data_IF_125340017358
#
_entry.id   IF_125340017358
#
_cell.length_a   1.000
_cell.length_b   1.000
_cell.length_c   1.000
_cell.angle_alpha   90.00
_cell.angle_beta   90.00
_cell.angle_gamma   90.00
#
_symmetry.space_group_name_H-M   'P 1'
#
loop_
_entity.id
_entity.type
_entity.pdbx_description
1 polymer ?
#
# COMPACT_ATOMS: atom_id res chain seq x y z
N UNK A 1 -92.42 14.28 0.66
CA UNK A 1 -92.34 15.92 -0.23
C UNK A 1 -91.05 16.09 -0.07
N UNK A 2 -90.36 16.23 -1.14
CA UNK A 2 -88.67 16.79 -1.44
C UNK A 2 -88.65 18.24 -1.14
N UNK A 3 -87.40 18.52 -0.14
CA UNK A 3 -87.05 19.84 -0.21
C UNK A 3 -85.38 19.28 -0.45
N UNK A 4 -84.31 19.42 -1.56
CA UNK A 4 -83.15 19.15 -1.54
C UNK A 4 -82.66 20.64 -1.46
N UNK A 5 -81.82 20.52 -0.64
CA UNK A 5 -80.38 22.31 -0.52
C UNK A 5 -79.12 21.24 -0.28
N UNK A 6 -78.34 20.88 -1.13
CA UNK A 6 -77.14 21.93 -1.29
C UNK A 6 -75.86 21.48 -0.28
N UNK A 7 -75.12 20.63 -0.93
CA UNK A 7 -74.07 20.47 -0.56
C UNK A 7 -72.74 21.39 -0.67
N UNK A 8 -72.42 22.11 -0.11
CA UNK A 8 -70.90 23.18 -0.70
C UNK A 8 -69.59 22.66 0.35
N UNK A 9 -69.42 21.48 -0.41
CA UNK A 9 -68.03 20.55 0.36
C UNK A 9 -66.77 22.02 0.12
N UNK A 10 -66.54 22.80 0.77
CA UNK A 10 -65.70 23.49 0.38
C UNK A 10 -64.17 23.01 0.57
N UNK A 11 -63.66 22.68 -0.18
CA UNK A 11 -62.61 21.77 -0.35
C UNK A 11 -61.02 23.03 -0.56
N UNK A 12 -60.73 23.07 0.88
CA UNK A 12 -59.66 23.76 0.71
C UNK A 12 -58.59 23.20 0.52
N UNK A 13 -58.23 23.01 -0.74
CA UNK A 13 -56.72 22.19 -1.40
C UNK A 13 -55.49 23.01 -1.02
N UNK A 14 -55.30 22.32 0.62
CA UNK A 14 -53.75 23.22 0.22
C UNK A 14 -52.77 22.24 -0.28
N UNK A 15 -52.63 23.10 -0.97
CA UNK A 15 -51.43 22.99 -2.12
C UNK A 15 -50.05 23.21 -1.62
N UNK A 16 -49.42 22.08 -0.62
CA UNK A 16 -48.58 21.82 0.15
C UNK A 16 -47.48 22.43 -1.16
N UNK A 17 -47.27 23.38 -2.01
CA UNK A 17 -46.05 23.26 -2.89
C UNK A 17 -44.92 23.40 -1.75
N UNK A 18 -43.83 22.15 -1.60
CA UNK A 18 -42.95 21.62 -1.07
C UNK A 18 -42.49 21.82 -2.60
N UNK A 19 -41.58 23.13 -2.53
CA UNK A 19 -40.60 23.44 -3.49
C UNK A 19 -39.38 22.99 -2.40
N UNK A 20 -39.03 21.67 -2.87
CA UNK A 20 -37.32 21.40 -2.44
C UNK A 20 -36.39 22.70 -2.95
N UNK A 21 -35.89 23.14 -2.39
CA UNK A 21 -34.94 24.30 -2.57
C UNK A 21 -33.90 23.59 -2.68
N UNK A 22 -33.01 22.81 -3.63
CA UNK A 22 -32.39 22.54 -4.11
C UNK A 22 -31.04 23.04 -2.85
N UNK A 23 -30.56 22.29 -2.24
CA UNK A 23 -29.50 22.57 -1.30
C UNK A 23 -28.60 22.94 -2.55
N UNK A 24 -28.13 24.58 -2.33
CA UNK A 24 -26.78 24.53 -3.10
C UNK A 24 -25.53 23.79 -2.90
N UNK A 25 -25.50 23.11 -3.68
CA UNK A 25 -23.72 22.14 -3.38
C UNK A 25 -23.33 22.80 -2.73
N UNK A 26 -22.80 22.21 -1.76
CA UNK A 26 -21.36 22.72 -1.02
C UNK A 26 -20.03 22.44 -1.47
N UNK A 27 -19.57 23.39 -1.65
CA UNK A 27 -17.74 22.68 -2.64
C UNK A 27 -16.55 23.41 -1.85
N UNK A 28 -16.11 22.74 -2.14
CA UNK A 28 -14.84 22.62 -1.15
C UNK A 28 -13.51 22.13 -2.22
N UNK A 29 -12.55 23.17 -1.67
CA UNK A 29 -11.12 22.29 -2.46
C UNK A 29 -9.66 22.08 -1.63
N UNK A 30 -9.05 20.42 -1.90
CA UNK A 30 -8.24 20.45 -1.13
C UNK A 30 -7.20 20.22 -1.84
N UNK A 31 -5.88 21.08 -1.52
CA UNK A 31 -4.78 20.32 -2.15
C UNK A 31 -3.69 19.65 -1.67
N UNK A 32 -3.22 18.21 -2.00
CA UNK A 32 -2.27 17.68 -0.95
C UNK A 32 -0.90 17.62 -1.86
N UNK A 33 -0.33 18.22 -1.17
CA UNK A 33 1.06 19.18 -1.54
C UNK A 33 2.07 18.02 -2.38
N UNK A 34 2.57 17.05 -1.18
CA UNK A 34 3.51 15.84 -1.50
C UNK A 34 2.47 14.87 -2.67
N UNK A 35 1.45 14.94 -3.07
CA UNK A 35 0.74 14.01 -3.84
C UNK A 35 0.65 14.17 -5.33
N UNK A 36 1.24 16.13 -5.44
CA UNK A 36 0.84 16.59 -6.43
C UNK A 36 -0.77 16.96 -7.18
N UNK A 37 -1.90 16.59 -6.19
CA UNK A 37 -3.16 16.56 -6.53
C UNK A 37 -4.17 17.75 -6.13
N UNK A 38 -5.21 18.37 -6.82
CA UNK A 38 -5.70 19.30 -6.34
C UNK A 38 -7.38 17.95 -6.84
N UNK A 39 -8.38 18.60 -5.16
CA UNK A 39 -9.67 17.48 -4.80
C UNK A 39 -10.76 18.39 -4.96
N UNK A 40 -11.24 18.09 -5.79
CA UNK A 40 -12.74 18.87 -5.20
C UNK A 40 -13.87 18.32 -4.81
N UNK A 41 -14.46 18.65 -4.00
CA UNK A 41 -15.47 18.17 -3.20
C UNK A 41 -16.97 18.63 -3.51
N UNK A 42 -17.38 17.86 -3.53
CA UNK A 42 -18.80 18.49 -3.58
C UNK A 42 -19.55 17.64 -1.82
N UNK A 43 -20.17 18.24 -1.48
CA UNK A 43 -21.27 17.37 -0.24
C UNK A 43 -20.01 16.79 0.90
N UNK A 44 -18.81 16.80 0.58
CA UNK A 44 -17.81 15.79 1.12
C UNK A 44 -17.38 14.27 0.41
N UNK A 45 -17.60 14.56 -0.72
CA UNK A 45 -17.31 13.28 -1.92
C UNK A 45 -16.57 14.04 -3.10
N UNK A 46 -15.35 13.48 -3.15
CA UNK A 46 -14.49 13.84 -3.95
C UNK A 46 -15.83 14.04 -5.78
N UNK A 47 -15.57 14.94 -6.69
CA UNK A 47 -15.90 14.56 -7.70
C UNK A 47 -15.30 15.27 -9.04
N UNK A 48 -13.95 15.48 -8.69
CA UNK A 48 -12.94 15.94 -9.67
C UNK A 48 -11.60 15.62 -8.86
N UNK A 49 -10.33 14.97 -9.79
CA UNK A 49 -9.13 15.34 -9.14
C UNK A 49 -8.23 15.97 -10.00
N UNK A 50 -7.75 16.63 -10.18
CA UNK A 50 -6.27 17.10 -11.17
C UNK A 50 -5.10 16.97 -10.57
N UNK A 51 -4.30 16.71 -11.14
CA UNK A 51 -2.79 16.63 -11.33
C UNK A 51 -2.16 18.38 -10.92
N UNK A 52 -1.13 18.55 -10.60
CA UNK A 52 -1.23 20.17 -10.19
C UNK A 52 0.52 20.22 -10.44
N UNK A 53 1.01 21.22 -10.54
CA UNK A 53 2.50 21.61 -9.79
C UNK A 53 2.97 22.73 -8.86
N UNK A 54 3.70 22.46 -7.85
CA UNK A 54 3.80 22.84 -6.49
C UNK A 54 4.87 23.64 -6.65
N UNK A 55 4.75 24.57 -5.68
CA UNK A 55 6.02 25.62 -5.54
C UNK A 55 7.78 24.51 -5.46
N UNK A 56 9.06 25.25 -5.57
CA UNK A 56 9.84 24.43 -5.27
C UNK A 56 10.08 24.52 -3.90
N UNK A 57 11.15 23.28 -3.16
CA UNK A 57 11.87 23.30 -1.85
C UNK A 57 12.18 24.58 -1.50
N UNK A 58 13.17 25.77 -2.60
CA UNK A 58 13.14 27.01 -2.30
C UNK A 58 12.35 28.11 -2.18
N UNK A 59 10.80 28.08 -2.56
CA UNK A 59 9.87 28.85 -3.09
C UNK A 59 7.99 27.81 -2.49
N UNK A 60 8.48 26.89 -1.39
CA UNK A 60 7.20 26.31 -0.98
C UNK A 60 6.16 26.79 -1.18
N UNK A 61 4.88 25.76 -1.51
CA UNK A 61 3.45 26.38 -1.53
C UNK A 61 3.28 26.52 0.43
N UNK A 62 2.06 27.51 0.22
CA UNK A 62 1.85 27.62 1.51
C UNK A 62 0.67 26.64 1.79
N UNK A 63 0.95 26.59 2.96
CA UNK A 63 0.08 25.38 4.10
C UNK A 63 -1.12 26.57 4.37
N UNK A 64 -2.28 25.54 4.90
CA UNK A 64 -3.70 26.41 5.58
C UNK A 64 -4.53 26.32 5.09
N UNK A 65 -5.48 27.17 5.45
CA UNK A 65 -7.39 26.96 5.31
C UNK A 65 -6.95 28.83 4.43
N UNK A 66 -8.10 28.49 4.03
CA UNK A 66 -8.42 30.01 2.58
C UNK A 66 -9.77 29.73 2.02
N UNK A 67 -9.67 30.65 1.14
CA UNK A 67 -10.95 30.93 0.06
C UNK A 67 -10.85 31.64 -1.05
N UNK A 68 -11.54 31.06 -2.12
CA UNK A 68 -11.46 31.73 -3.55
C UNK A 68 -11.74 33.63 -3.54
N UNK A 69 -10.99 34.40 -3.04
CA UNK A 69 -11.09 35.63 -3.29
C UNK A 69 -11.80 36.58 -4.19
N UNK A 70 -10.97 36.36 -5.25
CA UNK A 70 -11.62 36.99 -6.82
C UNK A 70 -11.29 35.54 -8.11
N UNK A 71 -12.04 35.76 -9.31
CA UNK A 71 -11.88 34.99 -10.30
C UNK A 71 -11.21 35.66 -11.38
N UNK A 72 -10.49 35.54 -12.72
CA UNK A 72 -9.94 36.09 -13.59
C UNK A 72 -9.95 35.57 -14.89
N UNK A 73 -10.88 35.61 -15.96
CA UNK A 73 -10.39 35.00 -17.11
C UNK A 73 -9.69 35.85 -17.85
N UNK A 74 -8.65 35.13 -18.41
CA UNK A 74 -7.60 35.36 -19.25
C UNK A 74 -6.68 36.14 -18.67
N UNK A 75 -6.03 36.46 -17.85
CA UNK A 75 -5.36 37.20 -16.51
C UNK A 75 -4.34 38.08 -17.24
N UNK A 76 -3.78 39.08 -17.35
CA UNK A 76 -2.40 39.71 -17.50
C UNK A 76 -1.37 39.63 -16.29
N UNK A 77 -0.73 38.80 -16.66
CA UNK A 77 0.70 38.39 -15.96
C UNK A 77 1.62 39.78 -15.54
N UNK A 78 1.29 40.29 -14.06
CA UNK A 78 2.49 40.83 -13.81
C UNK A 78 3.74 40.40 -12.76
N UNK A 79 4.88 40.54 -13.26
CA UNK A 79 6.06 39.88 -12.96
C UNK A 79 6.04 40.68 -11.38
N UNK A 80 7.06 39.88 -10.67
CA UNK A 80 7.29 40.50 -9.09
C UNK A 80 7.51 41.71 -9.65
N UNK A 81 7.91 42.90 -8.86
CA UNK A 81 8.39 44.50 -9.20
C UNK A 81 8.81 44.58 -10.42
N UNK A 82 7.95 44.25 -11.65
CA UNK A 82 7.97 45.01 -12.77
C UNK A 82 8.35 46.34 -13.00
N UNK A 83 8.18 46.52 -12.34
CA UNK A 83 8.14 48.58 -12.67
C UNK A 83 9.43 48.89 -12.39
N UNK A 84 9.80 48.47 -11.14
CA UNK A 84 11.52 48.54 -10.72
C UNK A 84 12.27 47.72 -11.86
N UNK A 85 12.15 46.66 -12.52
CA UNK A 85 13.14 46.09 -12.93
C UNK A 85 13.26 46.01 -14.34
N UNK A 86 12.35 47.37 -14.80
CA UNK A 86 11.81 47.81 -16.44
C UNK A 86 11.29 46.60 -17.22
N UNK A 87 10.44 45.78 -16.31
CA UNK A 87 9.44 44.32 -17.58
C UNK A 87 8.63 44.94 -17.74
N UNK A 88 7.91 44.58 -18.77
CA UNK A 88 6.44 45.02 -18.96
C UNK A 88 5.49 43.58 -18.49
N UNK A 89 4.12 44.10 -18.35
CA UNK A 89 3.22 42.92 -18.10
C UNK A 89 3.00 42.06 -19.47
N UNK A 90 2.91 40.70 -19.04
CA UNK A 90 2.51 40.17 -19.85
C UNK A 90 1.18 39.47 -20.53
N UNK A 91 0.48 40.06 -21.64
CA UNK A 91 -0.87 39.85 -21.51
C UNK A 91 -1.26 38.59 -21.90
N UNK A 92 -2.60 37.88 -21.80
CA UNK A 92 -2.91 36.79 -22.47
C UNK A 92 -2.50 35.93 -23.46
N UNK A 93 -2.47 35.09 -23.33
CA UNK A 93 -2.03 34.45 -24.59
C UNK A 93 -0.88 33.68 -24.09
N UNK A 94 -0.59 32.68 -25.07
CA UNK A 94 0.51 31.42 -25.16
C UNK A 94 1.96 31.32 -24.18
N UNK A 95 2.35 32.64 -23.82
CA UNK A 95 3.62 33.15 -23.44
C UNK A 95 3.48 33.35 -21.65
N UNK A 96 1.41 33.77 -21.84
CA UNK A 96 1.59 33.98 -20.01
C UNK A 96 1.82 32.71 -19.49
N UNK A 97 2.63 32.62 -18.03
CA UNK A 97 2.87 31.82 -17.19
C UNK A 97 1.84 31.57 -15.70
N UNK A 98 0.25 32.88 -15.83
CA UNK A 98 -0.61 32.01 -15.53
C UNK A 98 -1.85 31.73 -16.12
N UNK A 99 -1.77 31.40 -17.46
CA UNK A 99 -2.52 30.33 -18.69
C UNK A 99 -3.40 31.21 -18.42
N UNK A 100 -4.70 30.71 -18.45
CA UNK A 100 -6.42 31.07 -19.38
C UNK A 100 -6.88 31.47 -18.45
N UNK A 101 -6.88 31.20 -16.73
CA UNK A 101 -7.90 31.52 -15.49
C UNK A 101 -6.97 31.75 -14.14
N UNK A 102 -7.34 32.87 -13.42
CA UNK A 102 -6.74 32.95 -12.09
C UNK A 102 -8.30 32.77 -10.98
N UNK A 103 -7.29 32.07 -10.47
CA UNK A 103 -8.13 31.82 -8.70
C UNK A 103 -7.86 32.23 -7.80
N UNK A 104 -7.81 33.15 -7.36
CA UNK A 104 -6.68 33.93 -6.39
C UNK A 104 -7.35 33.56 -4.89
N UNK A 105 -6.26 33.15 -4.45
CA UNK A 105 -6.53 32.71 -3.08
C UNK A 105 -6.38 34.01 -1.82
N UNK A 106 -7.08 33.95 -0.86
CA UNK A 106 -6.78 34.71 0.32
C UNK A 106 -5.64 35.02 1.18
N UNK A 107 -4.22 34.55 0.30
CA UNK A 107 -3.14 34.68 0.91
C UNK A 107 -2.52 35.28 -0.01
N UNK A 108 -1.75 36.61 0.20
CA UNK A 108 -1.24 37.72 -0.71
C UNK A 108 -0.23 37.20 -1.52
N UNK A 109 -0.92 37.38 -2.73
CA UNK A 109 -0.23 37.64 -4.51
C UNK A 109 -0.26 35.80 -4.37
N UNK A 110 -1.21 34.75 -4.08
CA UNK A 110 -1.22 33.62 -4.54
C UNK A 110 -2.55 33.07 -5.07
N UNK A 111 -2.59 32.19 -5.81
CA UNK A 111 -3.80 31.25 -6.66
C UNK A 111 -3.56 30.17 -6.99
N UNK A 112 -4.61 29.57 -7.42
CA UNK A 112 -4.87 28.50 -8.19
C UNK A 112 -5.05 29.16 -9.40
N UNK A 113 -3.46 28.64 -10.60
CA UNK A 113 -3.64 29.18 -12.24
C UNK A 113 -3.43 28.39 -13.58
N UNK A 114 -3.71 28.70 -14.39
CA UNK A 114 -3.10 27.63 -15.35
C UNK A 114 -1.77 28.00 -15.77
N UNK A 115 -0.92 27.39 -17.07
CA UNK A 115 0.13 27.53 -17.15
C UNK A 115 0.71 27.67 -19.05
N UNK A 116 1.25 28.10 -19.02
CA UNK A 116 2.37 27.80 -20.04
C UNK A 116 3.51 26.75 -20.52
N UNK A 117 3.76 26.71 -19.39
CA UNK A 117 4.64 25.48 -19.40
C UNK A 117 3.90 23.91 -18.82
N UNK A 118 2.98 23.06 -20.02
CA UNK A 118 2.21 21.86 -19.23
C UNK A 118 2.87 20.67 -18.83
N UNK A 119 4.18 20.64 -19.63
CA UNK A 119 5.14 19.49 -18.83
C UNK A 119 5.80 19.70 -17.33
N UNK A 120 5.15 21.04 -16.95
CA UNK A 120 5.65 21.59 -15.58
C UNK A 120 4.58 20.60 -14.33
N UNK A 121 3.85 20.28 -15.02
CA UNK A 121 2.43 19.57 -14.02
C UNK A 121 2.71 18.30 -13.81
N UNK A 122 2.76 17.77 -12.47
CA UNK A 122 3.17 17.49 -11.54
C UNK A 122 4.61 16.93 -10.36
N UNK A 123 4.90 18.03 -10.61
CA UNK A 123 6.62 18.41 -10.54
C UNK A 123 6.45 19.82 -9.62
N UNK A 124 7.59 20.07 -8.76
CA UNK A 124 7.48 20.96 -7.76
C UNK A 124 8.70 21.92 -8.75
N UNK A 125 7.70 22.54 -9.41
CA UNK A 125 8.12 23.75 -10.71
C UNK A 125 7.95 25.41 -10.44
N UNK A 126 7.09 25.65 -9.37
CA UNK A 126 6.34 27.29 -9.44
C UNK A 126 7.01 28.12 -8.74
N UNK A 127 7.13 29.07 -8.25
CA UNK A 127 7.43 29.71 -7.04
C UNK A 127 6.64 29.91 -5.83
N UNK A 128 6.07 28.63 -5.79
CA UNK A 128 4.94 28.98 -4.49
C UNK A 128 3.07 28.60 -4.91
N UNK A 129 2.39 29.00 -6.02
CA UNK A 129 1.63 28.62 -6.46
C UNK A 129 1.14 27.65 -7.17
N UNK A 130 -0.35 27.14 -7.32
CA UNK A 130 -0.67 26.25 -7.66
C UNK A 130 -1.10 26.21 -8.88
N UNK A 131 -0.26 25.60 -9.81
CA UNK A 131 -0.35 25.67 -11.44
C UNK A 131 -1.26 24.63 -11.83
N UNK A 132 -2.38 24.18 -12.73
CA UNK A 132 -2.75 23.64 -13.46
C UNK A 132 -2.82 23.65 -15.20
N UNK A 133 -2.68 22.73 -15.80
CA UNK A 133 -3.16 22.55 -17.17
C UNK A 133 -4.21 23.31 -17.35
N UNK A 134 -4.45 24.43 -18.35
CA UNK A 134 -5.46 25.21 -19.14
C UNK A 134 -6.38 24.76 -19.12
N UNK A 135 -7.06 23.43 -19.49
CA UNK A 135 -8.56 22.61 -19.48
C UNK A 135 -8.65 22.32 -18.27
N UNK A 136 -7.76 21.82 -17.29
CA UNK A 136 -8.75 21.86 -16.01
C UNK A 136 -8.89 23.15 -15.12
N UNK A 137 -8.02 23.78 -15.14
CA UNK A 137 -7.95 25.10 -14.46
C UNK A 137 -9.44 25.95 -15.06
N UNK A 138 -9.74 25.98 -16.10
CA UNK A 138 -11.04 25.84 -17.31
C UNK A 138 -12.28 25.38 -16.75
N UNK A 139 -12.20 23.74 -16.23
CA UNK A 139 -13.57 23.62 -15.67
C UNK A 139 -13.74 23.44 -14.37
N UNK A 140 -12.14 23.53 -13.50
CA UNK A 140 -12.22 24.44 -11.87
C UNK A 140 -12.90 25.51 -12.15
N UNK A 141 -12.54 26.44 -12.42
CA UNK A 141 -13.26 27.81 -12.91
C UNK A 141 -14.65 27.71 -12.61
N UNK A 142 -15.33 26.76 -13.33
CA UNK A 142 -16.34 27.06 -13.95
C UNK A 142 -17.27 26.29 -12.81
N UNK A 143 -16.56 25.44 -12.17
CA UNK A 143 -17.23 24.56 -11.00
C UNK A 143 -17.50 25.14 -9.76
N UNK A 144 -16.42 26.42 -9.24
CA UNK A 144 -16.18 27.04 -7.77
C UNK A 144 -16.69 28.35 -8.25
N UNK A 145 -16.71 28.99 -6.89
CA UNK A 145 -17.80 30.19 -6.70
C UNK A 145 -16.29 31.36 -6.34
N UNK A 146 -16.36 32.29 -5.69
CA UNK A 146 -15.85 33.19 -4.96
C UNK A 146 -16.33 32.62 -3.53
N UNK A 147 -15.33 32.79 -2.44
CA UNK A 147 -15.97 32.10 -1.34
C UNK A 147 -15.88 30.80 -0.70
N UNK A 148 -15.27 29.90 -2.03
CA UNK A 148 -15.29 28.22 -2.01
C UNK A 148 -14.25 28.43 -1.19
N UNK A 149 -14.45 27.35 0.16
CA UNK A 149 -12.83 27.23 0.90
C UNK A 149 -11.62 26.38 0.03
N UNK A 150 -10.77 26.78 0.15
CA UNK A 150 -9.72 26.04 -0.23
C UNK A 150 -8.33 25.24 0.80
N UNK A 151 -8.27 24.26 1.53
CA UNK A 151 -7.26 23.64 2.37
C UNK A 151 -6.06 23.41 1.70
N UNK A 152 -4.83 23.59 1.55
CA UNK A 152 -3.32 23.53 1.55
C UNK A 152 -2.83 22.34 2.71
N UNK A 153 -2.55 21.17 2.48
CA UNK A 153 -2.48 20.27 3.26
C UNK A 153 -0.98 19.58 2.55
N UNK A 154 0.18 19.02 3.87
CA UNK A 154 1.28 18.41 3.60
C UNK A 154 0.69 16.97 4.03
N UNK A 155 0.33 16.07 3.22
CA UNK A 155 -0.37 14.87 3.49
C UNK A 155 0.77 14.06 2.51
N UNK A 156 1.90 13.13 3.65
CA UNK A 156 2.91 12.50 2.88
C UNK A 156 2.50 10.79 3.18
N UNK A 157 0.95 10.82 3.82
CA UNK A 157 0.71 9.24 3.99
C UNK A 157 -0.90 9.31 3.96
N UNK A 158 -1.39 8.64 3.09
CA UNK A 158 -2.81 8.04 2.74
C UNK A 158 -2.87 7.05 3.51
N UNK A 159 -3.81 6.71 3.92
CA UNK A 159 -4.55 5.26 4.49
C UNK A 159 -5.77 5.38 3.89
N UNK A 160 -6.14 3.69 3.43
CA UNK A 160 -6.97 3.49 2.63
C UNK A 160 -7.42 2.14 2.98
N UNK A 161 -8.53 1.24 2.18
CA UNK A 161 -8.53 0.23 2.30
C UNK A 161 -9.02 -0.43 0.83
N UNK A 162 -9.06 -1.91 0.57
CA UNK A 162 -9.63 -2.03 -0.82
C UNK A 162 -10.63 -2.23 -0.91
N UNK A 163 -11.61 -1.57 -1.80
CA UNK A 163 -12.95 -2.16 -2.01
C UNK A 163 -14.00 -3.03 -1.88
N UNK A 164 -12.63 -4.33 -2.92
CA UNK A 164 -13.01 -5.64 -2.78
C UNK A 164 -13.05 -6.35 -2.09
N UNK A 165 -11.51 -6.19 -1.33
CA UNK A 165 -11.27 -7.31 -0.23
C UNK A 165 -11.17 -6.73 0.89
N UNK A 166 -11.10 -5.37 1.02
CA UNK A 166 -10.97 -5.05 2.75
C UNK A 166 -9.79 -4.98 3.33
N UNK A 167 -8.51 -5.06 1.98
CA UNK A 167 -7.18 -4.93 2.96
C UNK A 167 -7.18 -3.64 3.13
N UNK A 168 -5.87 -3.72 4.35
CA UNK A 168 -5.97 -2.51 4.57
C UNK A 168 -4.51 -1.81 3.69
N UNK A 169 -4.96 -0.76 2.78
CA UNK A 169 -3.47 0.11 2.53
C UNK A 169 -3.31 1.09 3.03
N UNK A 170 -2.32 1.37 1.87
CA UNK A 170 -1.49 2.68 2.43
C UNK A 170 -0.52 3.14 1.21
N UNK A 171 -0.73 4.60 0.69
CA UNK A 171 -0.19 5.31 -0.10
C UNK A 171 1.33 6.60 0.80
N UNK A 172 2.41 6.23 0.12
CA UNK A 172 3.66 7.10 0.93
C UNK A 172 3.94 7.78 -0.38
N UNK A 173 3.77 9.10 -0.30
CA UNK A 173 4.25 10.34 -1.19
C UNK A 173 5.49 10.61 -0.87
N UNK A 174 6.60 10.99 -2.01
CA UNK A 174 7.48 11.69 -1.68
C UNK A 174 7.96 13.06 -0.42
N UNK A 175 8.70 13.15 0.71
CA UNK A 175 8.58 14.54 1.52
C UNK A 175 9.35 15.53 0.93
N UNK A 176 8.29 15.84 -0.48
CA UNK A 176 9.08 17.07 -1.55
C UNK A 176 9.33 18.27 -0.61
N UNK A 177 9.49 18.63 0.42
CA UNK A 177 10.03 19.66 1.06
C UNK A 177 11.00 19.31 2.46
N UNK A 178 10.99 18.13 2.26
CA UNK A 178 12.39 17.65 3.66
C UNK A 178 11.46 17.58 5.49
N UNK A 179 10.18 18.05 4.98
CA UNK A 179 9.49 18.51 6.45
C UNK A 179 9.39 17.34 7.41
N UNK A 180 10.63 16.21 7.40
CA UNK A 180 10.39 15.08 8.14
C UNK A 180 8.98 14.57 8.60
N UNK A 181 7.83 14.57 7.73
CA UNK A 181 6.16 14.14 8.27
C UNK A 181 6.21 12.90 8.07
N UNK A 182 6.83 11.98 7.13
CA UNK A 182 6.35 10.97 6.97
C UNK A 182 6.19 9.20 8.20
N UNK A 183 7.19 9.38 8.74
CA UNK A 183 7.27 8.89 10.23
C UNK A 183 6.83 9.02 11.12
N UNK A 184 5.90 9.99 11.54
CA UNK A 184 5.08 10.74 12.48
C UNK A 184 3.42 10.77 12.20
N UNK A 185 3.61 10.73 10.58
CA UNK A 185 1.84 10.59 9.55
C UNK A 185 1.92 9.23 9.82
N UNK A 186 2.71 8.26 9.83
CA UNK A 186 2.54 6.50 9.15
C UNK A 186 2.10 6.09 11.24
N UNK A 187 3.31 6.59 12.04
CA UNK A 187 2.75 5.69 13.26
C UNK A 187 1.44 6.94 13.81
N UNK A 188 1.16 7.72 13.87
CA UNK A 188 0.21 8.77 14.68
C UNK A 188 -0.92 7.99 13.56
N UNK A 189 -0.99 7.93 12.32
CA UNK A 189 -2.27 6.74 11.70
C UNK A 189 -2.48 5.41 11.70
N UNK A 190 -1.55 5.05 11.63
CA UNK A 190 -1.35 3.45 12.28
C UNK A 190 -2.19 3.12 13.70
N UNK A 191 -1.69 4.23 14.76
CA UNK A 191 -2.29 3.96 16.34
C UNK A 191 -3.49 4.44 16.21
N UNK A 192 -4.14 5.40 15.15
CA UNK A 192 -5.29 5.73 15.63
C UNK A 192 -6.35 4.70 15.25
N UNK A 193 -6.22 3.43 13.65
CA UNK A 193 -6.99 2.89 13.55
C UNK A 193 -6.66 1.37 13.73
N UNK A 194 -5.75 1.56 15.25
CA UNK A 194 -5.54 0.07 15.89
C UNK A 194 -4.60 -0.55 15.12
N UNK A 195 -4.37 -0.25 13.93
CA UNK A 195 -3.54 -1.15 12.90
C UNK A 195 -2.08 -1.48 13.49
N UNK A 196 -1.23 -0.83 14.36
CA UNK A 196 0.00 -0.65 14.52
C UNK A 196 0.45 -2.15 14.53
N UNK A 197 0.13 -3.17 15.40
CA UNK A 197 0.33 -4.25 16.14
C UNK A 197 0.16 -5.18 14.99
N UNK A 198 -0.27 -5.00 14.16
CA UNK A 198 0.30 -6.31 13.07
C UNK A 198 0.90 -5.41 11.67
N UNK A 199 1.66 -4.51 11.75
CA UNK A 199 2.50 -4.35 10.81
C UNK A 199 3.74 -4.84 10.75
N UNK A 200 4.44 -5.40 9.53
CA UNK A 200 5.50 -6.13 9.39
C UNK A 200 6.66 -4.88 8.74
N UNK A 201 6.94 -3.73 9.84
CA UNK A 201 7.75 -2.82 10.19
C UNK A 201 8.53 -2.84 8.41
N UNK A 202 9.84 -3.83 8.83
CA UNK A 202 10.76 -3.72 7.63
C UNK A 202 10.74 -3.63 6.34
N UNK A 203 9.29 -4.09 6.12
CA UNK A 203 9.11 -3.90 4.22
C UNK A 203 8.19 -2.79 4.62
N UNK A 204 7.55 -2.11 5.52
CA UNK A 204 7.00 -0.87 5.35
C UNK A 204 8.04 0.26 5.38
N UNK A 205 9.28 0.15 6.19
CA UNK A 205 10.32 1.38 5.95
C UNK A 205 11.05 1.20 4.88
N UNK A 206 11.37 0.04 3.86
CA UNK A 206 11.71 0.40 2.81
C UNK A 206 10.61 1.13 2.35
N UNK A 207 8.87 1.17 2.20
CA UNK A 207 8.40 1.63 1.65
C UNK A 207 8.63 3.33 1.69
N UNK A 208 9.08 3.75 3.04
CA UNK A 208 8.81 5.13 3.19
C UNK A 208 10.24 5.26 2.68
N UNK A 209 11.10 4.63 2.97
CA UNK A 209 12.76 4.98 2.24
C UNK A 209 12.71 5.41 0.85
N UNK A 210 11.36 4.43 -0.15
CA UNK A 210 11.52 4.83 -1.35
C UNK A 210 9.52 4.84 -1.71
N UNK A 211 9.40 5.76 -1.49
CA UNK A 211 7.61 6.22 -1.51
C UNK A 211 7.32 6.55 -3.19
N UNK A 212 6.75 5.19 -3.52
CA UNK A 212 6.14 5.15 -4.62
C UNK A 212 5.19 5.99 -5.59
N UNK A 213 4.24 6.98 -4.27
CA UNK A 213 3.09 7.35 -4.07
C UNK A 213 1.88 6.98 -4.81
N UNK A 214 1.84 5.60 -4.72
CA UNK A 214 0.88 4.47 -5.22
C UNK A 214 0.31 4.22 -3.81
N UNK A 215 -0.86 3.76 -4.15
CA UNK A 215 -1.54 2.94 -3.15
C UNK A 215 -0.78 1.28 -3.19
N UNK A 216 -0.39 0.87 -1.79
CA UNK A 216 -0.13 0.04 -1.67
C UNK A 216 -0.58 -1.17 -0.90
N UNK A 217 -0.67 -2.08 -0.51
CA UNK A 217 -1.34 -3.59 0.54
C UNK A 217 -0.04 -2.72 1.59
N UNK A 218 -0.98 -2.50 2.99
CA UNK A 218 -0.28 -2.25 4.31
C UNK A 218 0.76 -4.07 4.53
N UNK A 219 2.07 -3.73 4.52
CA UNK A 219 2.86 -4.93 4.74
C UNK A 219 2.54 -5.32 6.37
N UNK A 220 1.69 -6.48 6.36
CA UNK A 220 1.70 -7.19 7.68
C UNK A 220 2.52 -8.19 7.96
N UNK A 221 2.77 -8.53 9.53
CA UNK A 221 3.71 -9.54 10.35
C UNK A 221 2.21 -10.75 10.32
N UNK A 222 3.09 -11.98 9.94
CA UNK A 222 2.54 -12.98 10.12
C UNK A 222 3.19 -13.98 10.98
N UNK A 223 2.31 -14.46 12.17
CA UNK A 223 3.23 -15.41 12.65
C UNK A 223 3.10 -16.97 12.13
N UNK A 224 4.33 -17.78 12.22
CA UNK A 224 4.54 -18.96 11.55
C UNK A 224 5.39 -19.96 12.31
N UNK A 225 4.50 -20.93 12.13
CA UNK A 225 4.30 -22.36 12.69
C UNK A 225 5.14 -23.25 11.57
N UNK A 226 5.27 -24.82 11.95
CA UNK A 226 5.71 -25.88 11.32
C UNK A 226 4.95 -27.12 12.15
N UNK A 227 4.59 -27.44 11.74
CA UNK A 227 3.07 -28.81 11.96
C UNK A 227 2.22 -28.12 13.34
N UNK A 228 2.16 -26.97 13.43
CA UNK A 228 0.91 -26.62 14.26
C UNK A 228 2.13 -26.19 15.30
N UNK A 229 3.69 -26.27 14.99
CA UNK A 229 4.40 -25.88 16.20
C UNK A 229 4.77 -24.21 16.13
N UNK A 230 4.72 -23.35 16.78
CA UNK A 230 5.37 -21.89 16.57
C UNK A 230 6.65 -22.06 16.43
N UNK A 231 6.94 -21.42 15.22
CA UNK A 231 8.84 -21.11 15.43
C UNK A 231 8.78 -20.36 16.42
N UNK A 232 8.30 -19.12 16.50
CA UNK A 232 9.02 -17.89 17.00
C UNK A 232 9.38 -16.80 16.13
N UNK A 233 9.56 -17.35 15.00
CA UNK A 233 10.09 -16.71 13.60
C UNK A 233 8.48 -15.96 13.21
N UNK A 234 9.14 -14.88 12.75
CA UNK A 234 8.07 -13.90 11.66
C UNK A 234 8.29 -13.79 10.42
N UNK A 235 6.83 -14.49 9.37
CA UNK A 235 6.62 -13.82 8.42
C UNK A 235 5.94 -12.59 7.71
N UNK A 236 6.08 -12.67 6.49
CA UNK A 236 4.98 -11.46 6.67
C UNK A 236 3.66 -11.69 5.15
N UNK A 237 3.41 -10.63 5.00
CA UNK A 237 2.14 -10.53 3.86
C UNK A 237 2.70 -9.10 3.22
N UNK A 238 2.91 -9.41 2.15
CA UNK A 238 3.66 -8.03 1.22
C UNK A 238 2.75 -8.22 0.02
N UNK A 239 1.98 -7.35 -0.17
CA UNK A 239 1.54 -7.10 -2.09
C UNK A 239 0.52 -8.00 -2.26
N UNK A 240 0.32 -8.53 -1.26
CA UNK A 240 -0.54 -9.91 -1.07
C UNK A 240 0.08 -11.19 -1.19
N UNK A 241 1.45 -11.15 -1.20
CA UNK A 241 2.33 -12.79 -1.26
C UNK A 241 2.75 -12.72 -0.06
N UNK A 242 2.91 -13.83 0.39
CA UNK A 242 3.32 -14.10 1.79
C UNK A 242 5.00 -14.92 1.89
N UNK A 243 5.21 -14.53 2.94
CA UNK A 243 7.20 -14.71 2.92
C UNK A 243 7.47 -15.28 3.99
N UNK A 244 8.42 -16.16 4.24
CA UNK A 244 9.17 -16.57 5.07
C UNK A 244 10.50 -16.51 5.27
N UNK A 245 11.20 -16.06 6.51
CA UNK A 245 12.59 -15.96 6.44
C UNK A 245 13.43 -17.10 6.04
N UNK A 246 14.61 -17.06 5.05
CA UNK A 246 15.19 -17.65 4.14
C UNK A 246 16.61 -17.35 4.50
N UNK A 247 17.47 -18.63 5.14
CA UNK A 247 18.73 -18.10 5.15
C UNK A 247 19.40 -19.17 4.37
N UNK A 248 19.72 -18.15 3.01
CA UNK A 248 20.71 -18.93 2.07
C UNK A 248 21.84 -19.92 2.51
N UNK A 249 21.38 -21.30 2.67
CA UNK A 249 23.22 -22.43 2.78
C UNK A 249 23.81 -21.84 1.51
N UNK A 250 25.14 -21.36 1.96
CA UNK A 250 25.74 -20.60 0.61
C UNK A 250 26.36 -21.46 -0.21
N UNK A 251 25.94 -21.74 -1.46
CA UNK A 251 26.50 -22.48 -2.78
C UNK A 251 25.13 -22.28 -3.81
N UNK A 252 25.60 -21.57 -5.13
CA UNK A 252 25.19 -21.67 -6.50
C UNK A 252 24.17 -22.95 -7.06
N UNK A 253 23.25 -23.31 -5.87
CA UNK A 253 22.15 -23.59 -6.51
C UNK A 253 20.85 -22.89 -6.57
N UNK A 254 20.83 -21.82 -6.38
CA UNK A 254 19.30 -20.88 -6.21
C UNK A 254 19.24 -19.54 -6.91
N UNK A 255 19.88 -19.55 -7.90
CA UNK A 255 19.85 -18.50 -9.06
C UNK A 255 18.33 -18.38 -9.67
N UNK A 256 17.29 -18.11 -8.90
CA UNK A 256 16.24 -17.45 -9.79
C UNK A 256 14.28 -17.29 -9.10
N UNK A 257 15.27 -17.38 -7.47
CA UNK A 257 14.01 -17.34 -6.96
C UNK A 257 13.36 -15.47 -6.03
N UNK A 258 12.21 -15.04 -6.17
CA UNK A 258 11.82 -13.64 -5.85
C UNK A 258 11.87 -13.82 -4.07
N UNK A 259 13.57 -13.72 -3.77
CA UNK A 259 14.12 -13.26 -2.96
C UNK A 259 13.86 -11.44 -2.66
N UNK A 260 13.50 -11.09 -1.27
CA UNK A 260 13.31 -10.13 -0.84
C UNK A 260 14.01 -9.99 0.76
N UNK A 261 14.76 -8.85 1.11
CA UNK A 261 15.74 -8.43 1.86
C UNK A 261 14.62 -7.10 2.57
N UNK A 262 14.25 -7.29 3.88
CA UNK A 262 13.83 -6.65 4.95
C UNK A 262 14.28 -6.67 6.41
N UNK A 263 14.90 -5.62 7.05
CA UNK A 263 15.78 -6.01 8.18
C UNK A 263 16.89 -6.32 8.46
N UNK A 264 17.93 -6.56 7.12
CA UNK A 264 19.29 -7.54 7.07
C UNK A 264 18.84 -9.17 6.91
N UNK A 265 17.43 -9.73 6.83
CA UNK A 265 16.92 -11.21 6.60
C UNK A 265 16.69 -11.13 5.01
N UNK A 266 16.63 -11.73 4.75
CA UNK A 266 16.20 -12.61 3.53
C UNK A 266 14.69 -12.96 3.86
N UNK A 267 13.68 -12.98 2.67
CA UNK A 267 12.84 -13.67 3.05
C UNK A 267 12.84 -14.20 1.89
N UNK A 268 11.78 -15.62 1.45
CA UNK A 268 11.58 -16.10 0.45
C UNK A 268 9.76 -16.29 0.36
N UNK A 269 9.57 -16.22 -1.01
CA UNK A 269 7.91 -16.47 -1.12
C UNK A 269 7.44 -17.88 -0.46
N UNK A 270 6.20 -18.00 0.31
CA UNK A 270 6.21 -19.37 1.19
C UNK A 270 5.65 -20.24 -0.19
N UNK A 271 5.31 -19.92 -1.15
CA UNK A 271 5.23 -21.37 -2.07
C UNK A 271 6.26 -21.87 -2.67
N UNK A 272 7.38 -20.91 -3.31
CA UNK A 272 8.32 -21.36 -3.39
C UNK A 272 9.36 -22.31 -2.75
N UNK A 273 9.21 -21.79 -1.44
CA UNK A 273 9.33 -22.12 0.13
C UNK A 273 9.10 -23.69 -0.07
N UNK A 274 7.79 -23.86 0.28
CA UNK A 274 7.15 -24.95 0.32
C UNK A 274 7.50 -25.81 -0.70
N UNK A 275 7.53 -25.44 -2.26
CA UNK A 275 7.68 -26.67 -3.05
C UNK A 275 9.20 -26.88 -3.55
N UNK A 276 10.49 -25.93 -2.56
CA UNK A 276 11.92 -26.40 -2.39
C UNK A 276 11.87 -27.28 -1.41
N UNK A 277 10.87 -27.36 -0.45
CA UNK A 277 11.19 -28.68 0.92
C UNK A 277 10.42 -29.93 0.44
N UNK A 278 9.49 -29.94 -0.10
CA UNK A 278 8.45 -30.55 -0.47
C UNK A 278 7.19 -30.13 0.77
N UNK A 279 7.32 -29.19 1.26
CA UNK A 279 6.03 -28.89 2.00
C UNK A 279 4.64 -28.50 1.18
N UNK A 280 3.82 -28.88 2.18
CA UNK A 280 2.84 -27.70 2.02
C UNK A 280 2.16 -26.63 2.79
N UNK A 281 1.50 -25.61 2.77
CA UNK A 281 1.27 -24.50 3.96
C UNK A 281 -0.24 -23.99 3.73
N UNK A 282 -0.65 -23.53 5.08
CA UNK A 282 -1.80 -23.26 5.08
C UNK A 282 -2.11 -21.47 5.85
N UNK A 283 -2.64 -20.90 5.10
CA UNK A 283 -2.78 -19.58 5.73
C UNK A 283 -4.44 -19.02 6.24
N UNK A 284 -4.12 -18.87 8.02
CA UNK A 284 -5.17 -18.24 8.24
C UNK A 284 -4.94 -17.53 9.14
N UNK A 285 -5.77 -16.51 9.47
CA UNK A 285 -5.75 -15.65 10.53
C UNK A 285 -4.64 -14.96 10.91
N UNK A 286 -3.68 -14.29 9.57
CA UNK A 286 -2.42 -13.93 10.12
C UNK A 286 -1.31 -15.02 10.56
N UNK A 287 -1.65 -16.21 10.43
CA UNK A 287 -0.78 -17.30 10.47
C UNK A 287 -0.18 -18.42 9.42
N UNK A 288 0.64 -18.65 9.15
CA UNK A 288 1.42 -19.43 8.06
C UNK A 288 1.50 -20.58 8.62
N UNK A 289 1.17 -21.78 8.39
CA UNK A 289 1.57 -23.11 9.01
C UNK A 289 2.30 -23.94 7.81
N UNK A 290 3.64 -24.07 7.65
CA UNK A 290 3.96 -25.37 7.01
C UNK A 290 4.10 -26.41 7.71
N UNK A 291 3.74 -27.32 6.90
CA UNK A 291 3.39 -28.71 6.95
C UNK A 291 4.14 -30.10 6.02
N UNK A 292 4.67 -30.80 7.02
CA UNK A 292 5.33 -31.25 6.38
C UNK A 292 4.89 -33.29 6.00
N UNK A 293 4.86 -34.04 5.08
CA UNK A 293 4.70 -35.44 4.87
C UNK A 293 5.25 -35.78 6.06
N UNK A 294 4.98 -37.11 6.79
CA UNK A 294 5.31 -37.83 7.68
C UNK A 294 6.17 -39.29 6.67
N UNK A 295 7.08 -40.06 7.72
CA UNK A 295 7.26 -41.15 6.85
C UNK A 295 7.15 -42.40 8.57
N UNK A 296 7.21 -42.99 7.52
CA UNK A 296 6.62 -44.63 8.24
C UNK A 296 7.21 -45.91 7.84
N UNK A 297 7.84 -46.62 8.88
CA UNK A 297 8.50 -47.82 8.92
C UNK A 297 7.42 -48.87 9.37
N UNK A 298 6.42 -49.21 8.97
CA UNK A 298 5.47 -50.07 9.05
C UNK A 298 4.26 -48.79 9.93
N UNK A 299 4.56 -49.15 11.39
CA UNK A 299 3.66 -48.44 12.07
C UNK A 299 4.48 -47.84 13.14
N UNK A 300 5.27 -47.46 13.02
CA UNK A 300 7.01 -46.81 13.59
C UNK A 300 6.83 -45.35 12.97
N UNK A 301 6.37 -44.30 13.43
CA UNK A 301 6.63 -43.01 13.07
C UNK A 301 8.04 -42.41 13.02
N UNK A 302 8.86 -42.53 11.55
CA UNK A 302 9.55 -41.75 11.51
C UNK A 302 10.15 -40.19 11.72
N UNK A 303 8.91 -39.49 11.05
CA UNK A 303 8.67 -38.20 11.92
C UNK A 303 8.94 -37.16 10.39
N UNK A 304 8.75 -35.91 10.83
CA UNK A 304 8.25 -34.99 9.41
C UNK A 304 9.51 -35.63 8.45
N UNK A 305 9.01 -35.30 6.96
CA UNK A 305 9.81 -35.56 5.69
C UNK A 305 10.12 -33.96 5.06
N UNK A 306 11.91 -33.98 4.85
CA UNK A 306 12.01 -32.88 4.03
C UNK A 306 12.51 -33.56 2.74
N UNK A 307 11.91 -33.02 1.74
CA UNK A 307 12.04 -33.16 0.09
C UNK A 307 13.10 -31.75 -0.40
N UNK A 308 14.14 -32.16 -0.66
CA UNK A 308 15.60 -31.66 -0.96
C UNK A 308 16.36 -32.20 -2.17
N UNK A 309 16.14 -31.51 -3.68
CA UNK A 309 16.52 -32.12 -5.05
C UNK A 309 15.87 -33.97 -5.38
N UNK A 310 14.59 -33.88 -4.77
CA UNK A 310 14.36 -35.44 -5.09
C UNK A 310 14.53 -36.45 -3.70
N UNK A 311 15.50 -35.85 -3.06
CA UNK A 311 15.94 -36.60 -2.49
C UNK A 311 15.03 -36.46 -0.82
N UNK A 312 14.10 -37.17 -0.31
CA UNK A 312 13.88 -37.47 1.07
C UNK A 312 14.37 -37.32 2.20
N UNK A 313 14.70 -36.47 3.26
CA UNK A 313 15.23 -36.81 4.42
C UNK A 313 14.72 -36.99 6.07
N UNK A 314 14.85 -37.48 6.87
CA UNK A 314 14.46 -37.28 7.90
C UNK A 314 15.38 -38.06 8.90
N UNK A 315 14.77 -36.96 10.51
CA UNK A 315 15.22 -36.79 11.64
C UNK A 315 16.50 -37.56 11.92
N UNK A 316 17.71 -37.53 12.24
CA UNK A 316 18.41 -38.38 12.70
C UNK A 316 17.82 -38.96 13.86
N UNK A 317 16.91 -38.25 15.00
CA UNK A 317 16.87 -39.01 15.96
C UNK A 317 15.81 -40.12 16.25
N UNK A 318 15.26 -40.49 14.70
CA UNK A 318 14.48 -41.36 14.28
C UNK A 318 15.52 -42.24 14.23
N UNK A 319 16.42 -42.46 13.82
CA UNK A 319 17.09 -43.41 12.93
C UNK A 319 17.75 -44.67 14.73
N UNK A 320 17.61 -43.99 15.58
CA UNK A 320 18.59 -44.78 17.17
C UNK A 320 17.88 -46.19 17.19
N UNK A 321 16.74 -46.63 16.82
CA UNK A 321 16.34 -48.69 16.66
C UNK A 321 16.65 -48.70 15.27
N UNK A 322 16.43 -47.55 14.00
CA UNK A 322 16.12 -48.52 13.12
C UNK A 322 17.90 -49.10 12.87
N UNK A 323 18.92 -48.37 12.84
CA UNK A 323 20.01 -48.62 12.28
C UNK A 323 20.72 -49.37 13.67
N UNK A 324 20.64 -49.78 14.75
CA UNK A 324 21.07 -50.13 15.94
C UNK A 324 21.43 -51.79 16.04
N UNK A 325 20.23 -52.01 14.69
CA UNK A 325 20.54 -53.94 14.27
C UNK A 325 21.60 -54.00 12.80
N UNK A 326 22.43 -53.35 12.72
CA UNK A 326 23.01 -53.64 11.48
C UNK A 326 24.56 -52.75 11.43
N UNK A 327 25.36 -53.38 12.74
CA UNK A 327 27.28 -52.86 12.29
C UNK A 327 27.17 -54.40 11.77
N UNK A 328 27.33 -54.85 10.77
CA UNK A 328 28.09 -55.86 9.97
C UNK A 328 29.06 -55.37 9.23
N UNK A 329 29.37 -54.12 8.92
CA UNK A 329 30.20 -53.32 8.29
C UNK A 329 31.30 -52.18 8.36
N UNK A 330 32.45 -52.37 8.57
CA UNK A 330 33.74 -51.96 8.97
C UNK A 330 34.12 -50.35 8.28
N UNK A 331 33.23 -50.69 6.80
CA UNK A 331 33.47 -49.61 5.93
C UNK A 331 32.44 -48.48 6.13
N UNK A 332 33.12 -47.31 6.78
CA UNK A 332 32.45 -45.67 6.70
C UNK A 332 31.74 -45.39 5.66
N UNK A 333 30.29 -45.15 5.69
CA UNK A 333 29.32 -44.63 5.01
C UNK A 333 29.74 -43.09 4.89
N UNK A 334 29.43 -42.18 3.46
CA UNK A 334 29.58 -40.78 3.45
C UNK A 334 28.16 -40.70 3.63
N UNK A 335 26.96 -39.81 4.47
CA UNK A 335 26.04 -39.01 3.91
C UNK A 335 26.30 -37.72 4.28
N UNK A 336 25.22 -37.37 3.30
CA UNK A 336 25.00 -36.23 3.46
C UNK A 336 23.56 -35.45 4.63
N UNK A 337 24.26 -34.65 5.63
CA UNK A 337 23.31 -34.22 6.26
C UNK A 337 22.83 -33.09 6.33
N UNK A 338 21.27 -32.38 6.51
CA UNK A 338 21.04 -30.93 6.26
C UNK A 338 20.52 -31.40 7.74
N UNK A 339 20.55 -29.47 8.11
CA UNK A 339 19.96 -28.80 9.48
C UNK A 339 18.81 -27.95 8.85
N UNK A 340 17.61 -28.93 9.49
CA UNK A 340 16.45 -27.82 9.66
C UNK A 340 15.78 -27.60 11.53
N UNK A 341 15.32 -26.48 11.67
CA UNK A 341 14.96 -25.88 12.78
C UNK A 341 15.78 -26.11 14.11
N UNK A 342 17.44 -26.44 14.14
CA UNK A 342 17.72 -27.08 15.05
C UNK A 342 17.93 -28.38 15.13
N UNK A 343 17.26 -29.41 14.33
CA UNK A 343 17.58 -30.87 14.14
C UNK A 343 18.38 -31.07 12.82
N UNK A 344 18.87 -32.45 13.34
CA UNK A 344 19.93 -32.84 11.98
C UNK A 344 19.15 -34.30 11.48
N UNK A 345 18.85 -34.15 9.84
CA UNK A 345 18.24 -34.87 9.23
C UNK A 345 18.91 -35.86 7.97
N UNK A 346 19.18 -36.63 7.50
CA UNK A 346 19.99 -37.51 7.13
C UNK A 346 18.95 -38.26 5.69
N UNK A 347 19.57 -38.43 4.43
CA UNK A 347 18.58 -39.23 3.42
C UNK A 347 17.82 -40.55 3.91
N UNK A 348 16.58 -40.33 3.34
CA UNK A 348 15.65 -41.83 3.66
C UNK A 348 16.32 -42.85 3.03
N UNK A 349 17.36 -42.94 2.67
CA UNK A 349 17.64 -44.50 1.62
C UNK A 349 18.88 -44.99 3.07
N UNK A 350 18.90 -44.19 4.06
CA UNK A 350 19.88 -44.96 5.20
C UNK A 350 18.65 -46.10 5.86
N UNK A 351 17.50 -45.65 5.83
CA UNK A 351 16.66 -46.86 6.26
C UNK A 351 16.50 -47.69 5.14
N UNK A 352 16.27 -47.67 3.84
CA UNK A 352 16.36 -48.96 3.10
C UNK A 352 17.60 -50.03 3.11
N UNK A 353 18.75 -49.75 3.98
CA UNK A 353 19.81 -50.87 4.20
C UNK A 353 18.98 -51.69 5.32
N UNK A 354 17.96 -51.12 6.08
CA UNK A 354 17.40 -51.88 7.06
C UNK A 354 16.70 -53.60 6.41
N UNK A 355 16.81 -54.67 7.19
CA UNK A 355 16.79 -55.56 6.19
C UNK A 355 15.26 -56.49 6.89
N UNK A 356 14.69 -56.04 7.90
CA UNK A 356 13.08 -56.09 8.20
C UNK A 356 12.55 -56.23 7.03
N UNK A 357 11.50 -56.53 7.60
CA UNK A 357 10.01 -57.26 5.91
C UNK A 357 9.07 -55.59 6.67
N UNK A 358 9.63 -54.69 7.40
CA UNK A 358 8.31 -53.68 7.68
C UNK A 358 8.78 -52.98 6.04
N UNK A 359 7.49 -52.53 5.62
CA UNK A 359 7.08 -51.62 4.82
C UNK A 359 7.14 -50.22 4.69
N UNK A 360 8.38 -49.50 4.08
CA UNK A 360 8.48 -47.50 4.10
C UNK A 360 7.38 -47.05 3.43
N UNK A 361 6.56 -46.19 3.94
CA UNK A 361 5.53 -45.33 3.63
C UNK A 361 5.62 -43.89 3.92
N UNK A 362 5.61 -43.04 2.79
CA UNK A 362 5.58 -41.33 3.27
C UNK A 362 3.86 -40.64 3.32
N UNK A 363 3.24 -40.47 4.12
CA UNK A 363 1.88 -39.80 4.19
C UNK A 363 2.06 -38.32 4.07
N UNK A 364 0.90 -37.90 3.36
CA UNK A 364 0.91 -36.28 3.58
C UNK A 364 0.42 -35.65 4.72
N UNK A 365 0.28 -34.52 4.45
CA UNK A 365 0.10 -33.12 5.96
C UNK A 365 -1.69 -33.58 5.98
#
# INVERSE_FOLDING_TARGET
MQKARLIVALCLVLAWTCTAQAQAANRSIVVNIPGFTLYLYENGVVIREYPISIGTELKPSIMGETTIINKVTDPTYYPPRWWERGLTPIPPGPNNPVGSRWLGLGFPSYGIHGTNNPDSIGTAASSGCIRMRNSDVEELYSLVQVGTPVRLVYQTVIFGEDPMYGNKTVTIYPDVYSLGSTRRQMEEGLKQRGWWDGVFWPALEKLMEEPSGREECLPLSMSLSFNGQPLGLEGAMVGGRWFVPYASPGRDGMANKELREWGGITYMDVEAYAAQLGLSFEIQGGSINLRSPKAYLGEKMLGPVLTIDQVDYIPVGSLGDVLATQATSLVPQQLTVVSFQGDYYVPLQVVLQYEGEEELRIEGP
#
